data_IF_338229043244
#
_entry.id   IF_338229043244
#
_cell.length_a   1.000
_cell.length_b   1.000
_cell.length_c   1.000
_cell.angle_alpha   90.00
_cell.angle_beta   90.00
_cell.angle_gamma   90.00
#
_symmetry.space_group_name_H-M   'P 1'
#
loop_
_entity.id
_entity.type
_entity.pdbx_description
1 polymer ?
#
# COMPACT_ATOMS: atom_id res chain seq x y z
N UNK A 1 -11.35 5.43 21.86
CA UNK A 1 -10.81 6.25 21.19
C UNK A 1 -10.17 5.84 20.64
N UNK A 2 -10.10 5.01 19.34
CA UNK A 2 -8.98 4.12 19.03
C UNK A 2 -8.41 4.71 17.69
N UNK A 3 -7.22 5.04 17.99
CA UNK A 3 -6.43 5.12 17.20
C UNK A 3 -6.70 4.84 15.90
N UNK A 4 -6.50 5.66 14.58
CA UNK A 4 -6.81 4.79 13.36
C UNK A 4 -5.39 3.84 12.93
N UNK A 5 -5.49 2.82 12.39
CA UNK A 5 -4.42 2.17 12.09
C UNK A 5 -3.81 2.84 11.33
N UNK A 6 -2.37 2.38 11.46
CA UNK A 6 -1.42 2.52 11.26
C UNK A 6 -0.54 1.29 10.70
N UNK A 7 -0.44 0.98 9.32
CA UNK A 7 0.47 0.13 8.76
C UNK A 7 2.09 0.91 8.38
N UNK A 8 2.81 -0.60 8.94
CA UNK A 8 4.18 -0.48 8.13
C UNK A 8 5.04 -0.91 7.40
N UNK A 9 6.03 -0.31 6.99
CA UNK A 9 7.12 -1.75 5.91
C UNK A 9 7.75 -2.33 6.71
N UNK A 10 7.99 -3.32 7.20
CA UNK A 10 8.95 -3.67 8.48
C UNK A 10 10.53 -4.32 7.94
N UNK A 11 10.09 -4.76 6.66
CA UNK A 11 11.12 -5.87 5.83
C UNK A 11 11.11 -5.64 4.78
N UNK A 12 11.88 -6.41 3.47
CA UNK A 12 11.41 -6.55 2.22
C UNK A 12 12.30 -8.13 2.80
N UNK A 13 11.28 -8.79 2.25
CA UNK A 13 11.23 -10.68 1.67
C UNK A 13 12.10 -10.74 1.04
N UNK A 14 13.49 -11.78 1.29
CA UNK A 14 13.70 -12.16 0.50
C UNK A 14 13.78 -13.39 -1.18
N UNK A 15 12.13 -12.84 -1.33
CA UNK A 15 11.34 -14.04 -1.69
C UNK A 15 11.05 -13.41 -2.82
N UNK A 16 11.63 -13.85 -4.33
CA UNK A 16 10.77 -13.19 -5.20
C UNK A 16 10.05 -14.44 -5.88
N UNK A 17 8.80 -13.98 -6.87
CA UNK A 17 8.46 -14.75 -8.16
C UNK A 17 7.84 -14.41 -9.02
N UNK A 18 7.96 -15.21 -9.71
CA UNK A 18 7.98 -15.46 -11.49
C UNK A 18 6.64 -13.89 -11.57
N UNK A 19 6.33 -12.77 -12.06
CA UNK A 19 5.40 -12.14 -12.52
C UNK A 19 4.55 -13.28 -14.23
N UNK A 20 2.93 -12.70 -14.31
CA UNK A 20 3.01 -13.30 -15.67
C UNK A 20 3.14 -12.97 -17.17
N UNK A 21 4.15 -11.88 -16.86
CA UNK A 21 4.48 -10.75 -18.10
C UNK A 21 6.29 -11.75 -18.09
N UNK A 22 7.07 -12.12 -19.10
CA UNK A 22 8.20 -12.22 -19.49
C UNK A 22 9.06 -10.84 -18.95
N UNK A 23 10.31 -11.39 -18.61
CA UNK A 23 10.78 -10.06 -17.50
C UNK A 23 10.89 -9.38 -16.18
N UNK A 24 9.31 -9.76 -15.86
CA UNK A 24 8.77 -9.70 -14.60
C UNK A 24 8.82 -10.10 -13.50
N UNK A 25 8.98 -9.68 -12.21
CA UNK A 25 9.01 -10.89 -11.06
C UNK A 25 8.35 -9.76 -9.95
N UNK A 26 7.65 -10.75 -9.33
CA UNK A 26 7.29 -9.78 -7.90
C UNK A 26 7.68 -9.98 -6.39
N UNK A 27 8.15 -8.49 -5.83
CA UNK A 27 8.64 -8.84 -4.84
C UNK A 27 8.08 -8.61 -3.72
N UNK A 28 8.36 -8.56 -2.04
CA UNK A 28 7.68 -8.66 -1.69
C UNK A 28 8.15 -8.06 -0.09
N UNK A 29 7.27 -6.87 0.30
CA UNK A 29 7.66 -6.50 1.52
C UNK A 29 6.34 -6.48 2.56
N UNK A 30 7.22 -6.69 3.94
CA UNK A 30 6.70 -7.45 4.84
C UNK A 30 5.82 -5.97 5.73
N UNK A 31 4.43 -6.31 5.93
CA UNK A 31 3.91 -5.05 6.71
C UNK A 31 3.92 -5.52 8.08
N UNK A 32 3.41 -4.50 8.79
CA UNK A 32 3.76 -4.47 10.47
C UNK A 32 2.55 -5.82 10.70
N UNK A 33 1.50 -5.68 10.61
CA UNK A 33 0.23 -6.54 10.74
C UNK A 33 -0.32 -6.66 9.15
N UNK A 34 -0.89 -7.85 9.56
CA UNK A 34 -2.29 -7.86 8.15
C UNK A 34 -3.32 -6.84 8.43
N UNK A 35 -3.37 -5.89 7.45
CA UNK A 35 -4.16 -4.63 7.31
C UNK A 35 -5.41 -5.02 7.53
N UNK A 36 -6.53 -4.36 7.82
CA UNK A 36 -7.61 -4.31 7.88
C UNK A 36 -8.56 -3.87 6.91
N UNK A 37 -9.93 -4.48 6.69
CA UNK A 37 -11.02 -4.06 5.22
C UNK A 37 -10.96 -2.66 5.05
N UNK A 38 -11.03 -2.03 5.69
CA UNK A 38 -10.80 0.00 5.36
C UNK A 38 -9.75 -0.12 4.82
N UNK A 39 -8.68 -0.38 5.49
CA UNK A 39 -7.08 0.34 5.31
C UNK A 39 -6.52 0.03 3.48
N UNK A 40 -7.03 -1.66 3.33
CA UNK A 40 -6.84 -2.56 1.95
C UNK A 40 -7.69 -1.49 0.96
N UNK A 41 -9.16 -0.89 1.35
CA UNK A 41 -10.20 -0.33 0.07
C UNK A 41 -9.24 0.55 -0.01
N UNK A 42 -8.89 1.56 1.07
CA UNK A 42 -7.59 2.73 0.98
C UNK A 42 -6.59 2.92 -0.49
N UNK A 43 -5.96 1.54 0.48
CA UNK A 43 -4.92 0.96 -0.88
C UNK A 43 -4.86 1.32 -2.06
N UNK A 44 -6.05 0.45 -2.95
CA UNK A 44 -6.49 -0.14 -3.98
C UNK A 44 -7.04 1.28 -4.32
N UNK A 45 -7.52 2.69 -3.61
CA UNK A 45 -7.80 4.16 -4.24
C UNK A 45 -6.50 4.81 -4.84
N UNK A 46 -5.54 4.82 -3.89
CA UNK A 46 -4.56 5.56 -3.96
C UNK A 46 -3.30 4.35 -4.66
N UNK A 47 -3.42 3.45 -4.80
CA UNK A 47 -3.22 2.49 -5.62
C UNK A 47 -3.65 3.25 -7.43
N UNK A 48 -5.26 3.15 -7.40
CA UNK A 48 -5.38 3.27 -8.57
C UNK A 48 -5.10 5.24 -9.30
N UNK A 49 -4.91 5.63 -8.33
CA UNK A 49 -4.52 7.67 -8.43
C UNK A 49 -3.37 7.43 -9.00
N UNK A 50 -2.36 6.22 -8.97
CA UNK A 50 -0.84 6.85 -9.79
C UNK A 50 -0.97 6.23 -11.44
N UNK A 51 -0.54 7.38 -11.99
CA UNK A 51 -0.75 7.81 -13.56
C UNK A 51 -0.17 6.17 -13.90
N UNK A 52 -0.89 6.39 -15.37
CA UNK A 52 -0.51 4.92 -15.70
C UNK A 52 0.54 4.21 -16.30
N UNK A 53 1.22 5.37 -16.72
CA UNK A 53 2.95 4.70 -17.17
C UNK A 53 3.81 4.54 -16.14
N UNK A 54 3.36 4.73 -14.63
CA UNK A 54 4.49 4.54 -13.62
C UNK A 54 3.62 3.35 -13.19
N UNK A 55 2.50 2.59 -13.11
CA UNK A 55 1.51 1.66 -12.47
C UNK A 55 2.35 0.37 -13.13
N UNK A 56 2.67 -0.28 -11.75
CA UNK A 56 3.63 -1.94 -11.70
C UNK A 56 2.41 -2.27 -10.76
N UNK A 57 1.71 -3.53 -11.14
CA UNK A 57 0.77 -4.19 -10.34
C UNK A 57 1.38 -4.87 -8.81
N UNK A 58 0.79 -3.79 -8.34
CA UNK A 58 0.64 -3.94 -6.68
C UNK A 58 -0.18 -4.45 -6.24
N UNK A 59 -0.33 -5.12 -4.93
CA UNK A 59 -1.36 -5.81 -4.02
C UNK A 59 -1.04 -6.20 -2.70
N UNK A 60 -2.48 -6.29 -1.46
CA UNK A 60 -1.72 -6.64 -0.47
C UNK A 60 -2.53 -8.25 0.01
N UNK A 61 -1.36 -8.96 0.19
CA UNK A 61 -1.86 -10.44 0.57
C UNK A 61 -1.30 -10.52 1.61
N UNK A 62 -2.22 -10.56 2.46
CA UNK A 62 -2.43 -11.30 3.88
C UNK A 62 -1.18 -9.60 4.99
N UNK A 63 -0.54 -10.17 5.30
CA UNK A 63 0.60 -9.03 5.80
C UNK A 63 1.62 -8.18 4.65
N UNK A 64 1.50 -8.69 3.72
CA UNK A 64 2.62 -8.58 2.66
C UNK A 64 1.81 -7.47 1.63
N UNK A 65 2.67 -6.51 1.27
CA UNK A 65 2.34 -6.08 -0.47
C UNK A 65 3.52 -6.80 -0.96
N UNK A 66 2.82 -7.06 -2.09
CA UNK A 66 3.54 -7.67 -3.32
C UNK A 66 3.16 -6.57 -4.61
N UNK A 67 4.45 -6.29 -4.94
CA UNK A 67 4.47 -5.41 -6.15
C UNK A 67 5.11 -6.11 -7.21
N UNK A 68 4.99 -5.89 -8.14
CA UNK A 68 5.76 -6.45 -9.60
C UNK A 68 6.67 -5.59 -10.34
N UNK A 69 7.58 -5.67 -10.51
CA UNK A 69 9.11 -4.99 -11.16
C UNK A 69 9.69 -5.75 -12.28
N UNK A 70 10.46 -5.25 -12.92
CA UNK A 70 11.17 -5.39 -14.35
C UNK A 70 12.40 -5.83 -13.55
N UNK A 71 13.03 -6.94 -14.53
CA UNK A 71 14.65 -7.13 -14.02
C UNK A 71 15.04 -6.00 -14.30
N UNK A 72 15.82 -5.37 -14.67
CA UNK A 72 16.04 -3.80 -15.02
C UNK A 72 15.55 -2.79 -14.22
N UNK A 73 14.39 -2.87 -13.48
CA UNK A 73 14.34 -2.02 -12.17
C UNK A 73 15.17 -1.87 -10.85
N UNK A 74 14.87 -0.68 -10.13
CA UNK A 74 16.13 -0.81 -9.26
C UNK A 74 15.37 -1.06 -7.96
N UNK A 75 15.20 -2.32 -7.20
CA UNK A 75 14.91 -2.96 -6.19
C UNK A 75 14.48 -1.79 -4.83
N UNK A 76 15.55 -1.09 -5.13
CA UNK A 76 15.54 -0.04 -3.82
C UNK A 76 14.32 0.87 -4.47
N UNK A 77 14.56 1.39 -5.81
CA UNK A 77 13.27 2.62 -5.96
C UNK A 77 11.88 1.81 -5.93
N UNK A 78 11.60 0.36 -5.82
CA UNK A 78 10.92 0.20 -6.11
C UNK A 78 10.36 -0.29 -4.23
N UNK A 79 11.18 -0.62 -3.34
CA UNK A 79 11.01 -0.16 -2.01
C UNK A 79 10.37 1.25 -1.54
N UNK A 80 11.18 2.25 -1.88
CA UNK A 80 10.43 3.45 -1.37
C UNK A 80 8.95 3.75 -2.28
N UNK A 81 8.93 3.25 -3.60
CA UNK A 81 7.80 3.62 -4.18
C UNK A 81 6.47 2.79 -3.15
N UNK A 82 7.09 1.39 -2.67
CA UNK A 82 5.72 1.05 -1.66
C UNK A 82 5.47 1.59 -0.57
N UNK A 83 6.74 2.15 0.53
CA UNK A 83 6.51 2.88 1.60
C UNK A 83 5.74 3.82 1.07
N UNK A 84 6.00 5.22 0.03
CA UNK A 84 5.22 6.17 -0.61
C UNK A 84 4.24 5.59 -0.39
N UNK A 85 3.48 4.90 -0.94
CA UNK A 85 1.95 4.33 -0.85
C UNK A 85 1.27 3.79 0.50
N UNK A 86 1.97 3.33 1.01
CA UNK A 86 1.62 2.65 2.62
C UNK A 86 1.17 4.09 2.93
N UNK A 87 2.57 4.68 3.18
CA UNK A 87 2.12 6.42 3.96
C UNK A 87 1.33 7.20 3.23
N UNK A 88 0.80 7.28 2.10
CA UNK A 88 -0.36 7.71 1.90
C UNK A 88 -1.40 6.98 1.82
N UNK A 89 -1.85 5.65 1.88
CA UNK A 89 -2.88 5.68 2.62
C UNK A 89 -3.39 5.48 3.68
N UNK A 90 -2.37 5.26 5.09
CA UNK A 90 -2.24 5.32 6.51
C UNK A 90 -2.50 7.28 6.45
N UNK A 91 -2.67 8.22 5.53
CA UNK A 91 -2.83 9.22 5.84
C UNK A 91 -4.37 9.22 5.15
N UNK A 92 -4.68 8.72 4.35
CA UNK A 92 -5.97 8.71 3.67
C UNK A 92 -7.19 8.04 4.80
N UNK A 93 -6.59 7.08 5.32
CA UNK A 93 -7.72 6.47 6.48
C UNK A 93 -7.27 7.26 7.93
N UNK A 94 -6.63 8.08 8.19
CA UNK A 94 -6.63 9.12 9.12
C UNK A 94 -7.54 10.08 8.76
N UNK A 95 -7.43 11.04 7.64
CA UNK A 95 -8.24 11.67 7.09
C UNK A 95 -9.71 11.37 7.36
N UNK A 96 -10.46 10.24 6.60
CA UNK A 96 -11.58 9.67 6.52
C UNK A 96 -12.09 9.95 7.60
N UNK A 97 -11.61 9.33 8.82
CA UNK A 97 -12.18 9.15 10.25
C UNK A 97 -11.88 10.39 10.89
N UNK A 98 -11.11 11.73 10.38
CA UNK A 98 -11.90 12.96 11.10
C UNK A 98 -12.50 13.45 10.27
N UNK A 99 -12.81 13.45 8.97
CA UNK A 99 -14.17 13.78 8.36
C UNK A 99 -15.62 13.54 9.15
N UNK A 100 -15.53 12.10 9.11
CA UNK A 100 -16.85 11.37 9.86
C UNK A 100 -17.23 12.18 11.37
N UNK A 101 -16.00 12.57 12.20
CA UNK A 101 -16.24 13.24 13.61
C UNK A 101 -16.84 14.34 13.24
N UNK A 102 -15.99 15.38 12.29
CA UNK A 102 -16.47 16.49 12.07
C UNK A 102 -18.13 17.14 11.16
N UNK A 103 -18.75 15.67 10.67
CA UNK A 103 -19.89 15.69 10.14
C UNK A 103 -20.98 15.27 11.58
N UNK A 104 -20.42 14.52 12.29
CA UNK A 104 -21.28 14.32 13.21
C UNK A 104 -21.27 15.53 14.49
N UNK A 105 -20.24 16.55 14.69
CA UNK A 105 -20.20 17.50 15.64
C UNK A 105 -21.22 18.78 14.94
N UNK A 106 -21.44 18.57 13.76
CA UNK A 106 -22.21 19.75 12.92
C UNK A 106 -24.35 19.47 13.03
N UNK A 107 -24.74 18.36 13.46
CA UNK A 107 -25.74 18.07 12.97
C UNK A 107 -26.27 18.25 14.79
N UNK A 108 -26.01 18.49 16.08
CA UNK A 108 -26.54 18.62 16.60
C UNK A 108 -26.02 20.12 17.45
#
# INVERSE_FOLDING_TARGET
MTTPERVEIVDVDDYTEPAAEPGYYAIYLRLSHAPGDEWRARFEEEWRRIPTGLKRAAAVVQNRLRIEIHGDDMVQEMVNFGAELVERTNRAVAASRQKVMKENETEH
#
